data_IF_980161104352
#
_entry.id   IF_980161104352
#
_cell.length_a   1.000
_cell.length_b   1.000
_cell.length_c   1.000
_cell.angle_alpha   90.00
_cell.angle_beta   90.00
_cell.angle_gamma   90.00
#
_symmetry.space_group_name_H-M   'P 1'
#
loop_
_entity.id
_entity.type
_entity.pdbx_description
1 polymer ?
#
# COMPACT_ATOMS: atom_id res chain seq x y z
N UNK A 1 -59.29 25.79 45.53
CA UNK A 1 -58.37 24.55 46.34
C UNK A 1 -58.13 23.61 45.81
N UNK A 2 -57.14 23.02 45.08
CA UNK A 2 -55.77 22.54 45.10
C UNK A 2 -55.25 22.23 44.12
N UNK A 3 -54.02 22.22 42.93
CA UNK A 3 -53.00 21.81 43.05
C UNK A 3 -53.28 21.00 42.17
N UNK A 4 -52.12 20.95 40.48
CA UNK A 4 -51.91 20.25 39.72
C UNK A 4 -50.58 19.16 40.22
N UNK A 5 -50.75 18.46 39.91
CA UNK A 5 -49.09 17.49 40.01
C UNK A 5 -48.58 17.16 38.53
N UNK A 6 -48.39 17.40 37.13
CA UNK A 6 -47.33 16.84 36.25
C UNK A 6 -46.28 16.23 36.81
N UNK A 7 -46.08 14.84 37.22
CA UNK A 7 -44.93 14.31 37.27
C UNK A 7 -44.54 13.81 35.86
N UNK A 8 -43.30 14.54 35.59
CA UNK A 8 -42.41 14.29 33.97
C UNK A 8 -42.22 12.76 34.14
N UNK A 9 -42.27 11.77 33.53
CA UNK A 9 -41.21 10.65 33.46
C UNK A 9 -39.83 10.63 32.72
N UNK A 10 -39.27 10.84 33.71
CA UNK A 10 -37.82 11.21 32.78
C UNK A 10 -37.08 9.85 32.23
N UNK A 11 -37.44 9.62 31.46
CA UNK A 11 -36.50 8.07 30.38
C UNK A 11 -35.27 8.57 30.40
N UNK A 12 -34.30 7.90 31.43
CA UNK A 12 -32.98 7.55 30.91
C UNK A 12 -33.14 6.47 29.90
N UNK A 13 -32.39 7.28 28.44
CA UNK A 13 -31.88 6.28 27.73
C UNK A 13 -30.63 5.67 27.50
N UNK A 14 -30.30 4.43 27.77
CA UNK A 14 -28.91 4.36 27.44
C UNK A 14 -28.39 4.38 26.13
N UNK A 15 -27.36 5.10 26.01
CA UNK A 15 -26.60 5.30 24.88
C UNK A 15 -25.80 4.09 24.80
N UNK A 16 -26.01 2.93 24.52
CA UNK A 16 -25.17 2.20 24.14
C UNK A 16 -24.31 2.50 23.13
N UNK A 17 -22.74 2.66 23.62
CA UNK A 17 -21.74 3.71 22.56
C UNK A 17 -21.18 2.21 21.66
N UNK A 18 -22.44 1.86 20.83
CA UNK A 18 -21.72 0.44 19.97
C UNK A 18 -20.35 0.60 19.11
N UNK A 19 -19.49 0.63 19.46
CA UNK A 19 -18.09 0.64 19.27
C UNK A 19 -17.58 -0.28 18.12
N UNK A 20 -18.61 0.20 16.79
CA UNK A 20 -18.39 -0.65 15.56
C UNK A 20 -16.95 -0.74 15.30
N UNK A 21 -16.15 -2.07 14.88
CA UNK A 21 -14.98 -2.32 14.60
C UNK A 21 -14.64 -1.64 12.99
N UNK A 22 -14.06 -0.75 12.71
CA UNK A 22 -13.77 0.00 10.79
C UNK A 22 -13.96 -1.79 10.31
N UNK A 23 -15.33 -1.49 9.37
CA UNK A 23 -15.24 -2.30 8.16
C UNK A 23 -13.89 -2.30 7.22
N UNK A 24 -13.20 -3.53 6.74
CA UNK A 24 -12.06 -3.52 5.69
C UNK A 24 -12.45 -2.80 4.57
N UNK A 25 -11.44 -1.66 4.00
CA UNK A 25 -11.44 -1.21 2.99
C UNK A 25 -11.63 -2.06 1.60
N UNK A 26 -11.67 -1.79 0.11
CA UNK A 26 -11.29 -3.08 -0.70
C UNK A 26 -10.65 -2.48 -1.41
N UNK A 27 -9.16 -2.52 -2.05
CA UNK A 27 -8.65 -1.65 -2.79
C UNK A 27 -8.32 -2.70 -3.92
N UNK A 28 -8.65 -2.44 -5.24
CA UNK A 28 -8.07 -2.93 -6.89
C UNK A 28 -7.13 -1.82 -7.16
N UNK A 29 -6.33 -2.90 -7.31
CA UNK A 29 -4.72 -2.43 -7.63
C UNK A 29 -4.97 -2.37 -9.76
N UNK A 30 -5.16 -1.20 -10.15
CA UNK A 30 -5.06 -0.62 -11.79
C UNK A 30 -3.97 -0.94 -12.25
N UNK A 31 -2.92 -0.03 -11.61
CA UNK A 31 -1.85 -0.46 -12.41
C UNK A 31 -0.55 0.49 -11.64
N UNK A 32 1.09 -0.82 -11.40
CA UNK A 32 1.75 -0.37 -10.97
C UNK A 32 2.88 0.17 -11.70
N UNK A 33 3.56 1.27 -11.23
CA UNK A 33 5.20 2.40 -12.22
C UNK A 33 5.95 2.02 -11.18
N UNK A 34 7.20 1.41 -11.54
CA UNK A 34 8.32 2.04 -11.47
C UNK A 34 9.37 3.63 -11.62
N UNK A 35 8.89 4.50 -10.65
CA UNK A 35 9.29 5.74 -10.76
C UNK A 35 10.82 6.41 -10.40
N UNK A 36 11.36 5.19 -10.27
CA UNK A 36 13.03 5.56 -9.87
C UNK A 36 13.40 4.20 -9.15
N UNK A 37 14.60 3.99 -9.50
CA UNK A 37 15.79 2.52 -9.44
C UNK A 37 17.31 3.35 -9.32
N UNK A 38 17.72 3.02 -7.81
CA UNK A 38 19.00 2.93 -7.83
C UNK A 38 20.18 1.72 -7.32
N UNK A 39 21.42 2.12 -6.44
CA UNK A 39 22.04 0.68 -6.13
C UNK A 39 21.26 0.50 -4.28
N UNK A 40 20.34 1.71 -4.01
CA UNK A 40 20.21 1.27 -2.50
C UNK A 40 18.39 0.57 -2.65
N UNK A 41 17.82 0.95 -4.12
CA UNK A 41 16.66 0.83 -3.72
C UNK A 41 15.55 0.73 -4.99
N UNK A 42 13.97 0.94 -5.59
CA UNK A 42 13.12 1.61 -5.72
C UNK A 42 12.10 2.39 -5.52
N UNK A 43 12.00 2.80 -6.11
CA UNK A 43 10.50 3.95 -5.62
C UNK A 43 8.98 3.36 -6.39
N UNK A 44 7.73 3.05 -6.34
CA UNK A 44 6.72 2.34 -7.07
C UNK A 44 5.79 3.57 -7.27
N UNK A 45 4.79 3.46 -7.95
CA UNK A 45 3.76 4.41 -7.87
C UNK A 45 2.57 3.33 -8.50
N UNK A 46 1.78 3.11 -7.36
CA UNK A 46 0.67 1.69 -7.59
C UNK A 46 -0.65 2.47 -7.55
N UNK A 47 -1.06 2.63 -8.35
CA UNK A 47 -2.36 3.51 -8.93
C UNK A 47 -3.62 2.05 -8.41
N UNK A 48 -4.09 2.39 -7.50
CA UNK A 48 -5.53 1.66 -7.14
C UNK A 48 -6.89 2.50 -7.22
N UNK A 49 -8.33 1.43 -7.24
CA UNK A 49 -9.12 2.13 -6.81
C UNK A 49 -9.42 1.29 -5.88
N UNK A 50 -9.58 2.73 -4.43
CA UNK A 50 -10.08 2.40 -3.33
C UNK A 50 -11.37 2.47 -2.62
N UNK A 51 -12.27 1.90 -2.22
CA UNK A 51 -13.66 2.12 -1.71
C UNK A 51 -13.29 1.78 -0.65
N UNK A 52 -13.41 2.85 0.84
CA UNK A 52 -14.10 2.64 1.94
C UNK A 52 -15.81 2.95 2.32
N UNK A 53 -15.72 1.42 3.00
CA UNK A 53 -17.39 1.36 3.29
C UNK A 53 -17.78 1.67 4.30
N UNK A 54 -16.94 2.61 4.99
CA UNK A 54 -17.14 3.52 6.83
C UNK A 54 -17.82 4.76 6.21
N UNK A 55 -18.37 5.55 7.33
CA UNK A 55 -18.53 6.75 7.21
C UNK A 55 -18.01 8.09 7.78
N UNK A 56 -16.83 7.58 7.96
CA UNK A 56 -15.11 8.04 8.88
C UNK A 56 -14.11 7.43 7.53
N UNK A 57 -12.99 8.70 8.01
CA UNK A 57 -11.81 8.43 6.96
C UNK A 57 -11.14 7.33 7.72
N UNK A 58 -10.35 6.49 7.00
CA UNK A 58 -9.43 5.33 7.10
C UNK A 58 -8.14 5.89 6.74
N UNK A 59 -7.34 5.86 7.69
CA UNK A 59 -5.55 5.60 7.58
C UNK A 59 -4.53 4.52 7.25
N UNK A 60 -4.49 4.53 6.27
CA UNK A 60 -2.91 3.83 5.84
C UNK A 60 -1.49 4.49 6.51
N UNK A 61 -1.26 4.13 8.09
CA UNK A 61 -0.74 4.66 8.58
C UNK A 61 0.89 4.10 8.36
N UNK A 62 1.18 2.93 8.10
CA UNK A 62 1.80 2.04 7.71
C UNK A 62 1.60 0.52 7.06
N UNK A 63 2.68 0.70 6.12
CA UNK A 63 2.66 -0.85 5.42
C UNK A 63 4.62 -0.93 5.35
N UNK A 64 4.87 -2.39 5.79
CA UNK A 64 5.60 -2.78 5.67
C UNK A 64 5.43 -4.24 5.31
N UNK A 65 6.87 -4.76 4.51
CA UNK A 65 6.98 -6.52 3.94
C UNK A 65 8.17 -6.78 3.23
N UNK A 66 7.99 -8.07 3.04
CA UNK A 66 9.45 -8.57 1.80
C UNK A 66 8.75 -9.01 0.88
N UNK A 67 9.94 -8.60 -0.31
CA UNK A 67 9.92 -9.26 -2.02
C UNK A 67 10.87 -10.68 -1.26
N UNK A 68 10.35 -11.19 -1.94
CA UNK A 68 11.36 -12.31 -2.58
C UNK A 68 11.00 -12.57 -4.20
N UNK A 69 11.89 -12.85 -4.72
CA UNK A 69 12.33 -13.47 -6.39
C UNK A 69 12.93 -14.67 -6.19
N UNK A 70 12.06 -15.50 -6.98
CA UNK A 70 12.66 -16.87 -6.97
C UNK A 70 12.96 -17.63 -5.82
N UNK A 71 12.23 -17.67 -5.13
CA UNK A 71 11.95 -17.88 -3.31
C UNK A 71 13.10 -17.22 -3.00
N UNK A 72 14.18 -16.13 -3.11
CA UNK A 72 15.25 -15.64 -2.48
C UNK A 72 15.39 -14.21 -1.78
N UNK A 73 15.37 -14.02 -0.62
CA UNK A 73 15.06 -12.66 -0.48
C UNK A 73 15.85 -11.13 -1.09
N UNK A 74 14.68 -10.58 -1.78
CA UNK A 74 14.87 -9.72 -2.37
C UNK A 74 15.11 -8.46 -2.12
N UNK A 75 14.33 -7.96 -1.03
CA UNK A 75 13.94 -6.72 -0.34
C UNK A 75 13.08 -6.26 0.36
N UNK A 76 12.76 -5.08 0.76
CA UNK A 76 11.59 -5.02 1.72
C UNK A 76 11.13 -3.52 1.21
N UNK A 77 9.59 -3.97 0.83
CA UNK A 77 8.60 -2.37 0.97
C UNK A 77 7.99 -2.32 1.89
N UNK A 78 8.28 -0.52 2.07
CA UNK A 78 7.71 -0.13 2.89
C UNK A 78 6.58 1.52 2.55
N UNK A 79 5.57 1.80 3.42
CA UNK A 79 5.14 3.29 2.20
C UNK A 79 5.63 4.12 2.93
N UNK A 80 6.07 5.03 1.53
CA UNK A 80 6.70 6.32 2.00
C UNK A 80 5.93 7.50 2.68
N UNK A 81 4.41 7.66 2.46
CA UNK A 81 3.56 8.58 3.34
C UNK A 81 2.35 7.57 3.64
N UNK A 82 2.01 8.29 4.95
CA UNK A 82 0.51 7.86 4.97
C UNK A 82 -0.70 8.20 3.91
N UNK A 83 -1.55 7.69 3.37
CA UNK A 83 -2.42 7.42 2.94
C UNK A 83 -4.22 7.69 3.49
N UNK A 84 -4.94 8.96 3.29
CA UNK A 84 -6.40 8.40 3.59
C UNK A 84 -7.37 8.25 2.47
N UNK A 85 -8.11 7.06 3.11
CA UNK A 85 -9.57 6.67 2.26
C UNK A 85 -10.51 7.14 2.80
N UNK A 86 -10.51 8.20 1.96
CA UNK A 86 -12.10 9.12 2.25
C UNK A 86 -13.27 8.29 2.16
N UNK A 87 -14.50 8.52 2.88
CA UNK A 87 -15.72 7.43 2.75
C UNK A 87 -16.56 7.44 1.48
N UNK A 88 -17.51 6.60 1.02
CA UNK A 88 -17.85 6.35 -0.03
C UNK A 88 -17.23 5.62 -1.51
N UNK A 89 -17.45 6.03 -2.65
CA UNK A 89 -17.55 5.03 -3.85
C UNK A 89 -16.03 5.29 -3.81
N UNK A 90 -15.78 4.15 -5.10
CA UNK A 90 -14.63 3.70 -5.41
C UNK A 90 -13.37 5.05 -6.26
N UNK A 91 -12.37 5.09 -5.63
CA UNK A 91 -11.58 6.61 -6.35
C UNK A 91 -10.28 5.92 -6.56
N UNK A 92 -9.34 6.80 -7.26
CA UNK A 92 -8.47 6.29 -7.55
C UNK A 92 -7.65 6.97 -6.71
N UNK A 93 -6.76 6.08 -6.24
CA UNK A 93 -5.27 6.58 -4.93
C UNK A 93 -4.18 6.47 -5.74
N UNK A 94 -2.87 6.98 -5.39
CA UNK A 94 -1.48 6.58 -5.71
C UNK A 94 -1.13 6.28 -4.57
N UNK A 95 -0.20 5.24 -4.37
CA UNK A 95 0.42 4.67 -3.73
C UNK A 95 1.90 4.75 -3.74
N UNK A 96 2.28 5.26 -2.84
CA UNK A 96 3.87 5.48 -2.73
C UNK A 96 4.68 4.67 -2.05
N UNK A 97 5.17 3.96 -3.04
CA UNK A 97 5.90 2.06 -2.10
C UNK A 97 7.30 2.71 -2.25
N UNK A 98 8.37 2.75 -1.73
CA UNK A 98 9.88 2.11 -1.73
C UNK A 98 10.37 1.10 -0.86
N UNK A 99 10.67 0.28 -2.39
CA UNK A 99 11.80 -0.98 -2.19
C UNK A 99 13.35 -0.99 -1.81
N UNK A 100 13.36 -1.41 -0.84
CA UNK A 100 14.70 -1.45 -0.19
C UNK A 100 15.69 -2.65 -0.47
N UNK A 101 16.58 -2.71 -1.16
CA UNK A 101 16.99 -3.70 -1.70
C UNK A 101 17.84 -4.45 -0.35
N UNK A 102 17.77 -6.10 -0.57
CA UNK A 102 18.70 -6.68 0.46
C UNK A 102 20.34 -6.86 -0.08
N UNK A 103 20.42 -7.29 -1.18
CA UNK A 103 21.74 -7.75 -2.02
C UNK A 103 21.17 -6.61 -4.19
N UNK A 104 21.70 -6.11 -3.88
CA UNK A 104 21.53 -4.97 -5.31
C UNK A 104 22.30 -6.00 -6.22
N UNK A 105 23.38 -6.30 -5.98
CA UNK A 105 24.46 -7.29 -6.83
C UNK A 105 23.29 -8.39 -7.33
N UNK A 106 23.24 -9.41 -6.72
CA UNK A 106 21.99 -9.77 -6.79
C UNK A 106 20.98 -10.32 -7.84
N UNK A 107 20.13 -9.12 -7.20
CA UNK A 107 19.18 -8.36 -8.07
C UNK A 107 19.26 -8.08 -9.41
N UNK A 108 20.67 -7.21 -9.88
CA UNK A 108 21.25 -7.10 -11.31
C UNK A 108 21.53 -8.15 -11.67
N UNK A 109 21.92 -9.44 -11.67
CA UNK A 109 22.65 -10.71 -12.14
C UNK A 109 20.87 -11.16 -12.54
N UNK A 110 20.01 -11.26 -11.40
CA UNK A 110 18.81 -12.06 -11.83
C UNK A 110 18.25 -11.01 -13.19
N UNK A 111 17.95 -9.90 -12.79
CA UNK A 111 17.83 -9.03 -13.71
C UNK A 111 18.26 -9.13 -15.07
N UNK A 112 19.28 -9.54 -15.36
CA UNK A 112 19.76 -9.92 -16.82
C UNK A 112 19.88 -11.44 -17.24
N UNK A 113 19.47 -12.14 -16.50
CA UNK A 113 19.27 -13.34 -16.75
C UNK A 113 18.25 -13.45 -17.89
N UNK A 114 17.62 -13.11 -18.08
CA UNK A 114 16.63 -12.85 -19.97
C UNK A 114 15.04 -13.71 -19.07
N UNK A 115 14.95 -14.31 -18.27
CA UNK A 115 13.93 -14.85 -17.83
C UNK A 115 12.90 -14.16 -17.09
N UNK A 116 11.58 -14.47 -16.91
CA UNK A 116 10.71 -14.19 -16.38
C UNK A 116 10.55 -14.35 -14.53
N UNK A 117 10.39 -13.64 -13.72
CA UNK A 117 11.34 -13.44 -12.32
C UNK A 117 9.61 -14.13 -11.41
N UNK A 118 9.63 -15.49 -10.46
CA UNK A 118 8.41 -15.20 -9.81
C UNK A 118 8.84 -14.62 -8.42
N UNK A 119 7.68 -13.88 -8.18
CA UNK A 119 7.65 -13.30 -6.80
C UNK A 119 7.01 -13.62 -5.67
N UNK A 120 7.15 -13.52 -4.82
CA UNK A 120 6.13 -13.72 -3.20
C UNK A 120 7.09 -12.37 -2.75
N UNK A 121 5.45 -12.04 -2.27
CA UNK A 121 5.16 -10.39 -1.32
C UNK A 121 4.46 -10.92 0.18
N UNK A 122 4.78 -10.58 1.26
CA UNK A 122 4.27 -10.57 2.45
C UNK A 122 4.59 -9.75 3.31
N UNK A 123 3.58 -8.93 3.89
CA UNK A 123 3.15 -7.80 4.65
C UNK A 123 2.36 -7.64 5.38
N UNK A 124 2.65 -6.68 5.79
CA UNK A 124 1.42 -5.82 7.20
C UNK A 124 1.54 -4.48 6.76
N UNK A 125 -0.39 -3.95 6.80
CA UNK A 125 -0.32 -2.90 6.53
C UNK A 125 -1.13 -2.60 7.71
N UNK A 126 -1.02 -0.89 8.49
CA UNK A 126 -1.65 -0.50 9.25
C UNK A 126 -2.34 0.06 9.19
N UNK A 127 -3.82 0.25 9.52
CA UNK A 127 -5.29 1.04 8.68
C UNK A 127 -5.95 0.92 9.90
N UNK A 128 -6.96 2.38 10.28
CA UNK A 128 -7.15 2.83 11.30
C UNK A 128 -7.49 4.14 11.05
N UNK A 129 -8.39 4.18 11.78
CA UNK A 129 -8.96 5.48 12.08
C UNK A 129 -9.31 6.32 13.57
N UNK A 130 -9.56 7.57 13.96
CA UNK A 130 -8.80 8.18 14.84
C UNK A 130 -9.17 7.52 16.38
N UNK A 131 -9.74 6.35 16.47
CA UNK A 131 -10.20 5.30 17.66
C UNK A 131 -9.86 4.14 17.85
N UNK A 132 -8.82 3.38 16.69
CA UNK A 132 -8.98 2.10 16.44
C UNK A 132 -8.52 1.82 15.20
N UNK A 133 -6.71 1.21 15.60
CA UNK A 133 -6.19 0.63 14.69
C UNK A 133 -5.82 -0.40 14.03
N UNK A 134 -5.67 -0.89 13.19
CA UNK A 134 -5.84 -2.70 12.76
C UNK A 134 -4.91 -2.93 12.11
N UNK A 135 -4.01 -4.31 12.26
CA UNK A 135 -3.24 -4.63 11.37
C UNK A 135 -3.85 -5.53 10.10
N UNK A 136 -3.26 -5.33 9.07
CA UNK A 136 -4.05 -6.07 8.05
C UNK A 136 -2.82 -7.02 7.20
N UNK A 137 -3.08 -8.32 7.14
CA UNK A 137 -1.98 -8.87 6.19
C UNK A 137 -2.28 -9.06 4.67
N UNK A 138 -1.15 -8.76 4.08
CA UNK A 138 -1.01 -8.89 2.31
C UNK A 138 -0.33 -9.98 1.93
N UNK A 139 -0.45 -10.43 1.68
CA UNK A 139 0.21 -11.43 1.02
C UNK A 139 0.04 -11.72 -0.84
N UNK A 140 0.94 -11.23 -1.40
CA UNK A 140 0.96 -11.45 -3.31
C UNK A 140 1.78 -12.59 -3.36
N UNK A 141 1.44 -13.14 -4.91
CA UNK A 141 2.79 -14.18 -5.68
C UNK A 141 2.32 -13.90 -7.19
N UNK A 142 3.11 -14.12 -7.92
CA UNK A 142 2.83 -13.60 -9.23
C UNK A 142 4.37 -13.90 -10.04
N UNK A 143 4.52 -13.70 -11.21
CA UNK A 143 5.23 -13.43 -12.00
C UNK A 143 5.67 -12.31 -12.84
N UNK A 144 6.69 -11.71 -12.98
CA UNK A 144 7.60 -10.76 -13.48
C UNK A 144 8.26 -10.69 -15.03
N UNK A 145 7.52 -10.32 -15.84
CA UNK A 145 7.60 -11.00 -18.02
C UNK A 145 9.00 -10.41 -18.30
N UNK A 146 10.08 -10.93 -18.37
CA UNK A 146 11.22 -10.39 -18.47
C UNK A 146 11.41 -9.08 -19.71
N UNK A 147 10.44 -8.68 -20.18
CA UNK A 147 10.15 -7.32 -20.57
C UNK A 147 10.05 -6.38 -19.58
N UNK A 148 9.40 -6.65 -18.70
CA UNK A 148 9.16 -5.43 -18.05
C UNK A 148 10.54 -5.15 -16.92
N UNK A 149 11.53 -6.07 -16.80
CA UNK A 149 12.40 -6.01 -16.35
C UNK A 149 13.50 -5.19 -17.03
N UNK A 150 13.56 -5.59 -18.18
CA UNK A 150 13.91 -4.74 -19.16
C UNK A 150 14.23 -3.15 -19.59
N UNK A 151 12.27 -3.06 -19.30
CA UNK A 151 12.23 -2.11 -19.79
C UNK A 151 12.55 -1.10 -18.48
N UNK A 152 12.63 -1.53 -17.11
CA UNK A 152 12.58 -1.39 -15.68
C UNK A 152 14.02 -0.55 -15.58
N UNK A 153 14.74 -1.51 -16.50
CA UNK A 153 16.44 -1.30 -15.90
C UNK A 153 16.84 0.17 -17.11
N UNK A 154 16.04 -0.16 -18.31
CA UNK A 154 16.42 0.71 -19.53
C UNK A 154 16.23 2.28 -18.87
N UNK A 155 14.73 2.54 -18.24
CA UNK A 155 14.74 3.48 -17.18
C UNK A 155 15.56 4.04 -16.56
N UNK A 156 16.62 3.00 -15.87
CA UNK A 156 17.28 3.43 -15.05
C UNK A 156 18.45 3.73 -14.98
N UNK A 157 18.68 3.70 -15.88
CA UNK A 157 20.17 3.79 -16.71
C UNK A 157 20.82 4.97 -17.06
N UNK A 158 21.80 6.34 -16.49
CA UNK A 158 21.52 7.41 -16.53
C UNK A 158 21.89 7.72 -18.22
N UNK A 159 21.65 9.04 -18.91
CA UNK A 159 22.11 9.04 -19.95
C UNK A 159 23.13 9.39 -19.73
N UNK A 160 24.08 8.58 -20.15
CA UNK A 160 25.51 8.56 -20.54
C UNK A 160 26.45 9.51 -21.52
N UNK A 161 26.58 10.44 -20.82
CA UNK A 161 27.53 11.44 -22.18
C UNK A 161 28.34 11.11 -22.85
N UNK A 162 28.13 10.13 -23.02
CA UNK A 162 29.35 9.32 -24.62
C UNK A 162 29.33 10.61 -26.04
N UNK A 163 29.77 11.61 -25.75
CA UNK A 163 30.38 12.29 -26.85
C UNK A 163 31.11 11.15 -28.03
N UNK A 164 30.51 10.68 -28.84
CA UNK A 164 31.47 9.51 -29.75
C UNK A 164 32.42 10.90 -30.12
N UNK A 165 33.75 10.91 -30.33
CA UNK A 165 34.83 11.79 -30.97
C UNK A 165 34.79 11.13 -32.28
N UNK A 166 34.34 12.36 -33.17
CA UNK A 166 34.48 11.85 -34.87
C UNK A 166 35.33 11.46 -35.18
#
# INVERSE_FOLDING_TARGET
>A
MQRRAFLFALAAVPLVLACEKPKPPTLVVVKAQVTGVDARGMTLSVQVQATNPNDFDLVVSSFAGALTLEGKPAGNLALVRPITLTPGAARPLEVPLSLTWNDAGAIALLAISGKDLAYTFDGLATVGGSKITLPIPIAAKGTIPNKDIAKAAQKSLPALPFALPK
#
